data_IF_371215409443
#
_entry.id   IF_371215409443
#
_cell.length_a   1.000
_cell.length_b   1.000
_cell.length_c   1.000
_cell.angle_alpha   90.00
_cell.angle_beta   90.00
_cell.angle_gamma   90.00
#
_symmetry.space_group_name_H-M   'P 1'
#
loop_
_entity.id
_entity.type
_entity.pdbx_description
1 polymer ?
#
# COMPACT_ATOMS: atom_id res chain seq x y z
N UNK A 1 -73.39 -5.52 6.81
CA UNK A 1 -71.99 -5.03 7.20
C UNK A 1 -70.92 -5.15 5.93
N UNK A 2 -70.18 -4.56 5.39
CA UNK A 2 -69.46 -4.53 4.50
C UNK A 2 -68.18 -4.02 4.72
N UNK A 3 -66.93 -4.84 5.70
CA UNK A 3 -66.20 -4.74 5.97
C UNK A 3 -65.11 -4.49 4.78
N UNK A 4 -64.78 -2.88 4.37
CA UNK A 4 -63.74 -2.42 3.11
C UNK A 4 -62.32 -2.93 4.06
N UNK A 5 -61.51 -3.70 3.29
CA UNK A 5 -60.08 -3.88 3.79
C UNK A 5 -59.59 -2.89 3.36
N UNK A 6 -58.74 -2.29 4.14
CA UNK A 6 -58.08 -1.44 3.33
C UNK A 6 -56.46 -2.21 3.62
N UNK A 7 -56.10 -2.25 2.14
CA UNK A 7 -54.78 -2.54 1.82
C UNK A 7 -53.81 -1.49 2.16
N UNK A 8 -53.29 -1.29 3.17
CA UNK A 8 -51.93 -0.58 3.87
C UNK A 8 -50.82 -0.88 2.87
N UNK A 9 -50.22 -0.24 2.06
CA UNK A 9 -49.14 -0.26 1.06
C UNK A 9 -47.92 0.11 2.17
N UNK A 10 -47.10 -0.99 2.28
CA UNK A 10 -46.25 -0.37 2.86
C UNK A 10 -44.81 0.22 1.84
N UNK A 11 -45.17 1.44 2.11
CA UNK A 11 -43.95 1.67 1.00
C UNK A 11 -42.43 1.90 1.57
N UNK A 12 -42.29 0.57 1.15
CA UNK A 12 -40.66 0.55 1.75
C UNK A 12 -39.68 1.62 1.28
N UNK A 13 -39.53 2.58 2.13
CA UNK A 13 -38.56 3.63 1.56
C UNK A 13 -36.96 2.79 1.57
N UNK A 14 -36.66 2.62 0.45
CA UNK A 14 -35.39 1.92 0.53
C UNK A 14 -34.34 3.00 0.30
N UNK A 15 -33.76 3.17 1.49
CA UNK A 15 -32.83 4.18 2.08
C UNK A 15 -31.49 3.36 1.65
N UNK A 16 -31.28 3.88 0.17
CA UNK A 16 -29.66 3.46 0.08
C UNK A 16 -28.72 4.25 0.26
N UNK A 17 -28.60 3.23 1.51
CA UNK A 17 -26.82 2.89 1.90
C UNK A 17 -26.09 2.99 1.17
N UNK A 18 -24.90 4.22 0.69
CA UNK A 18 -24.26 4.27 0.00
C UNK A 18 -23.42 4.00 1.18
N UNK A 19 -22.73 2.54 1.18
CA UNK A 19 -21.44 2.41 1.78
C UNK A 19 -20.09 3.22 1.00
N UNK A 20 -19.47 3.33 1.51
CA UNK A 20 -18.51 4.03 1.83
C UNK A 20 -17.26 3.03 1.20
N UNK A 21 -17.51 2.68 -0.30
CA UNK A 21 -16.01 1.92 -1.25
C UNK A 21 -14.80 2.04 -0.14
N UNK A 22 -14.13 1.34 0.54
CA UNK A 22 -12.48 1.89 0.87
C UNK A 22 -12.22 1.77 -0.73
N UNK A 23 -11.02 2.86 -0.99
CA UNK A 23 -10.04 3.07 -2.27
C UNK A 23 -9.05 1.77 -2.29
N UNK A 24 -9.09 0.94 -3.18
CA UNK A 24 -8.18 -0.39 -3.11
C UNK A 24 -6.77 -0.01 -2.54
N UNK A 25 -6.55 -0.89 -1.57
CA UNK A 25 -4.51 -0.30 -1.35
C UNK A 25 -3.84 -0.53 -2.46
N UNK A 26 -2.72 0.47 -2.10
CA UNK A 26 -1.79 0.45 -2.92
C UNK A 26 -1.00 -0.41 -2.59
N UNK A 27 -0.27 -1.26 -3.76
CA UNK A 27 -0.20 -2.52 -3.73
C UNK A 27 1.47 -2.40 -4.42
N UNK A 28 2.26 -2.85 -3.50
CA UNK A 28 3.45 -2.81 -3.95
C UNK A 28 4.47 -4.28 -4.32
N UNK A 29 5.23 -4.56 -5.61
CA UNK A 29 5.93 -5.82 -5.69
C UNK A 29 6.74 -5.62 -6.25
N UNK A 30 7.46 -6.47 -6.50
CA UNK A 30 8.82 -6.41 -6.79
C UNK A 30 9.36 -7.91 -7.40
N UNK A 31 10.29 -7.92 -8.32
CA UNK A 31 10.76 -9.63 -8.84
C UNK A 31 12.21 -10.10 -7.96
N UNK A 32 12.70 -8.90 -7.22
CA UNK A 32 14.28 -8.21 -6.43
C UNK A 32 13.82 -8.60 -5.08
N UNK A 33 12.71 -8.45 -4.71
CA UNK A 33 12.87 -8.24 -2.55
C UNK A 33 11.32 -9.45 -2.73
N UNK A 34 11.34 -9.91 -1.53
CA UNK A 34 9.87 -10.50 -0.86
C UNK A 34 9.62 -9.95 0.22
N UNK A 35 8.61 -9.98 0.89
CA UNK A 35 8.28 -9.79 2.40
C UNK A 35 8.68 -10.58 3.47
N UNK A 36 9.36 -10.19 4.23
CA UNK A 36 10.03 -11.41 5.04
C UNK A 36 11.01 -12.69 4.52
N UNK A 37 11.63 -11.93 3.73
CA UNK A 37 12.72 -12.94 3.43
C UNK A 37 14.00 -12.15 3.22
N UNK A 38 15.42 -12.78 3.19
CA UNK A 38 16.85 -12.05 3.15
C UNK A 38 16.67 -11.41 1.60
N UNK A 39 17.37 -10.40 1.07
CA UNK A 39 18.08 -9.76 0.76
C UNK A 39 18.44 -10.24 0.03
N UNK A 40 18.41 -10.42 -1.51
CA UNK A 40 19.46 -10.94 -2.40
C UNK A 40 20.69 -10.68 -2.58
N UNK A 41 21.99 -10.85 -2.73
CA UNK A 41 23.20 -10.23 -2.73
C UNK A 41 23.24 -8.96 -3.64
N UNK A 42 22.55 -8.77 -5.08
CA UNK A 42 22.58 -7.53 -5.85
C UNK A 42 21.98 -6.48 -5.07
N UNK A 43 21.47 -6.66 -3.78
CA UNK A 43 20.65 -5.40 -2.52
C UNK A 43 21.84 -4.73 -2.08
N UNK A 44 22.43 -6.16 -1.11
CA UNK A 44 22.94 -5.74 -0.26
C UNK A 44 24.15 -4.88 -0.58
N UNK A 45 24.84 -3.81 0.53
CA UNK A 45 25.81 -3.10 0.28
C UNK A 45 27.61 -3.52 -0.74
N UNK A 46 28.17 -2.63 -1.20
CA UNK A 46 29.45 -3.10 -1.64
C UNK A 46 30.94 -2.28 -1.20
N UNK A 47 30.16 -1.76 0.52
CA UNK A 47 31.43 -1.29 1.35
C UNK A 47 31.31 -1.67 2.31
N UNK A 48 32.27 -1.25 3.52
CA UNK A 48 31.62 -1.27 5.08
C UNK A 48 32.24 -3.13 5.23
N UNK A 49 32.71 -4.10 4.36
CA UNK A 49 32.76 -5.58 4.95
C UNK A 49 31.52 -5.96 4.14
N UNK A 50 31.12 -5.33 3.09
CA UNK A 50 29.76 -6.21 2.12
C UNK A 50 30.36 -6.41 0.77
N UNK A 51 29.94 -7.29 0.44
CA UNK A 51 30.69 -7.34 -0.97
C UNK A 51 29.69 -7.91 -2.37
N UNK A 52 28.32 -6.91 -2.00
CA UNK A 52 27.25 -6.88 -2.67
C UNK A 52 27.11 -6.23 -3.89
N UNK A 53 26.16 -6.17 -4.85
CA UNK A 53 25.64 -5.22 -5.96
C UNK A 53 25.50 -3.98 -5.94
N UNK A 54 24.95 -3.89 -4.39
CA UNK A 54 24.29 -2.20 -3.96
C UNK A 54 23.51 -1.61 -5.29
N UNK A 55 22.61 -2.59 -5.55
CA UNK A 55 21.29 -2.00 -6.44
C UNK A 55 19.95 -1.62 -5.81
N UNK A 56 19.52 -1.20 -6.14
CA UNK A 56 18.03 -0.16 -5.63
C UNK A 56 17.12 -1.79 -6.53
N UNK A 57 16.13 -2.85 -5.86
CA UNK A 57 15.36 -3.36 -5.98
C UNK A 57 13.95 -2.89 -6.99
N UNK A 58 14.12 -3.41 -8.67
CA UNK A 58 12.56 -3.05 -9.12
C UNK A 58 11.71 -2.89 -8.41
N UNK A 59 10.81 -1.67 -8.16
CA UNK A 59 9.70 -1.52 -7.32
C UNK A 59 8.45 -1.88 -8.59
N UNK A 60 7.36 -2.13 -8.38
CA UNK A 60 5.83 -1.92 -9.47
C UNK A 60 4.48 -1.60 -8.34
N UNK A 61 4.36 -0.88 -8.70
CA UNK A 61 2.90 -0.46 -7.72
C UNK A 61 1.97 -0.28 -9.17
N UNK A 62 0.88 -0.69 -7.93
CA UNK A 62 -0.31 -0.82 -8.73
C UNK A 62 -1.98 0.10 -7.48
N UNK A 63 -3.10 0.31 -7.73
CA UNK A 63 -3.88 1.10 -7.40
C UNK A 63 -3.78 2.40 -6.33
N UNK A 64 -2.83 2.99 -7.31
CA UNK A 64 -2.54 4.32 -7.06
C UNK A 64 -3.79 5.34 -6.81
N UNK A 65 -3.98 5.91 -5.40
CA UNK A 65 -5.42 6.38 -5.15
C UNK A 65 -5.71 7.57 -5.94
N UNK A 66 -6.91 7.99 -6.44
CA UNK A 66 -7.84 9.15 -7.06
C UNK A 66 -6.66 10.29 -6.67
N UNK A 67 -6.71 11.02 -7.47
CA UNK A 67 -5.26 12.83 -7.26
C UNK A 67 -3.80 12.69 -7.14
N UNK A 68 -3.56 11.12 -6.23
CA UNK A 68 -1.77 10.91 -6.94
C UNK A 68 -1.29 12.09 -7.35
N UNK A 69 -0.55 12.77 -6.99
CA UNK A 69 0.36 14.00 -7.73
C UNK A 69 1.49 13.11 -7.70
N UNK A 70 1.92 12.86 -6.88
CA UNK A 70 3.57 12.16 -6.90
C UNK A 70 3.65 10.97 -5.78
N UNK A 71 4.75 10.48 -6.15
CA UNK A 71 5.53 9.25 -5.09
C UNK A 71 6.72 10.02 -4.39
N UNK A 72 7.21 8.72 -3.56
CA UNK A 72 8.09 9.03 -2.82
C UNK A 72 8.35 7.52 -2.11
N UNK A 73 9.54 6.98 -2.38
CA UNK A 73 10.06 5.64 -1.91
C UNK A 73 10.95 6.24 -1.40
N UNK A 74 11.27 4.84 -0.16
CA UNK A 74 12.20 5.34 0.89
C UNK A 74 12.68 3.38 1.61
N UNK A 75 13.69 3.45 1.72
CA UNK A 75 14.54 2.34 2.20
C UNK A 75 15.50 2.40 3.66
N UNK A 76 14.28 1.93 4.46
CA UNK A 76 15.13 2.08 6.35
C UNK A 76 15.11 1.17 6.86
N UNK A 77 16.15 1.06 7.33
CA UNK A 77 16.74 0.06 8.51
C UNK A 77 16.42 0.29 9.62
N UNK A 78 15.61 0.20 10.74
CA UNK A 78 14.59 0.23 12.22
C UNK A 78 15.89 -0.33 13.26
N UNK A 79 16.86 -1.19 12.72
CA UNK A 79 17.48 -2.54 13.31
C UNK A 79 18.86 -1.69 13.48
N UNK A 80 19.01 -0.61 12.72
CA UNK A 80 20.69 -0.01 12.77
C UNK A 80 20.75 0.50 14.10
N UNK A 81 22.07 0.26 14.09
CA UNK A 81 22.32 0.72 15.95
C UNK A 81 22.81 2.72 16.42
N UNK A 82 21.91 2.92 15.61
CA UNK A 82 22.31 4.49 15.50
C UNK A 82 21.62 5.58 16.16
N UNK A 83 20.40 5.31 17.44
CA UNK A 83 19.65 5.68 17.88
C UNK A 83 18.19 6.09 17.03
N UNK A 84 18.52 6.40 15.75
CA UNK A 84 17.35 6.84 14.92
C UNK A 84 17.63 5.93 13.18
N UNK A 85 18.08 4.52 13.31
CA UNK A 85 17.68 3.55 12.33
C UNK A 85 18.87 3.98 11.07
N UNK A 86 18.74 3.62 10.09
CA UNK A 86 19.71 4.33 9.06
C UNK A 86 18.11 4.34 7.00
N UNK A 87 18.24 5.25 6.83
CA UNK A 87 17.70 5.67 5.76
C UNK A 87 18.61 5.37 4.52
N UNK A 88 19.04 4.25 3.62
CA UNK A 88 19.30 3.53 2.75
C UNK A 88 19.00 4.06 1.50
N UNK A 89 17.60 4.54 1.00
CA UNK A 89 17.47 4.96 0.29
C UNK A 89 16.28 6.26 0.33
N UNK A 90 16.23 7.30 -0.16
CA UNK A 90 14.95 8.32 -0.42
C UNK A 90 15.04 8.60 -1.43
N UNK A 91 13.87 8.55 -2.08
CA UNK A 91 13.66 8.98 -3.82
C UNK A 91 12.21 10.46 -3.48
N UNK A 92 11.95 10.87 -4.05
CA UNK A 92 10.96 11.82 -3.90
C UNK A 92 10.42 12.98 -4.93
N UNK A 93 9.10 13.35 -5.23
CA UNK A 93 8.58 13.95 -6.46
C UNK A 93 8.88 12.80 -8.08
N UNK A 94 8.33 11.54 -8.08
CA UNK A 94 8.48 10.78 -8.85
C UNK A 94 6.65 11.06 -9.01
#
# INVERSE_FOLDING_TARGET
MKKVSASLSALLLAGVLTQAQAAPALQLTSPDVREGHPLAAAQVFNGMGCTGGNQSPALNWTNLPAGTKSLAVTAYDPDAPTGSGWWHWVVVNL
#
